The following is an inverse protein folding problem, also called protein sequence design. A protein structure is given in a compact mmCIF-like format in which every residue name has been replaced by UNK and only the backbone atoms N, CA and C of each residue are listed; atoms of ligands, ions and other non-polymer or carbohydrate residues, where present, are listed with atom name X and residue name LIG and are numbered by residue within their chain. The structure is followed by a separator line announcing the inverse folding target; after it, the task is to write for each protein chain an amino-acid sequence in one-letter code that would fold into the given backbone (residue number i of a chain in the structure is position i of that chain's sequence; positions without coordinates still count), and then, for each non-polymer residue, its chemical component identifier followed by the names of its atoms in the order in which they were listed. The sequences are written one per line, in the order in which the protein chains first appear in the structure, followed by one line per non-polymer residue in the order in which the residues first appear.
data_IF_665571689322
#
_entry.id   IF_665571689322
#
_cell.length_a   1.000
_cell.length_b   1.000
_cell.length_c   1.000
_cell.angle_alpha   90.00
_cell.angle_beta   90.00
_cell.angle_gamma   90.00
#
_symmetry.space_group_name_H-M   'P 1'
#
loop_
_entity.id
_entity.type
_entity.pdbx_description
1 polymer ?
#
# COMPACT_ATOMS: atom_id res chain seq x y z
N UNK A 1 0.36 -6.19 -33.98
CA UNK A 1 0.06 -5.29 -32.46
C UNK A 1 0.91 -5.28 -31.19
N UNK A 2 0.95 -4.48 -30.95
CA UNK A 2 1.87 -3.56 -30.18
C UNK A 2 1.20 -4.13 -28.44
N UNK A 3 1.50 -5.88 -28.05
CA UNK A 3 1.35 -5.66 -26.77
C UNK A 3 2.24 -4.66 -25.61
N UNK A 4 1.23 -3.34 -25.44
CA UNK A 4 2.23 -2.62 -24.68
C UNK A 4 2.28 -2.97 -23.21
N UNK A 5 3.10 -3.66 -22.81
CA UNK A 5 3.98 -4.08 -21.25
C UNK A 5 3.62 -3.05 -20.58
N UNK A 6 2.70 -3.16 -19.38
CA UNK A 6 2.68 -1.74 -18.63
C UNK A 6 4.15 -1.54 -17.92
N UNK A 7 4.24 -0.31 -17.83
CA UNK A 7 5.44 0.31 -17.22
C UNK A 7 5.50 -0.06 -15.94
N UNK A 8 6.63 0.03 -14.82
CA UNK A 8 6.95 -0.58 -13.61
C UNK A 8 5.39 0.39 -13.11
N UNK A 9 6.21 1.90 -13.33
CA UNK A 9 5.15 3.38 -12.56
C UNK A 9 3.98 3.04 -12.71
N UNK A 10 3.19 2.35 -14.40
CA UNK A 10 1.92 2.12 -14.41
C UNK A 10 1.48 0.58 -13.76
N UNK A 11 1.83 -0.13 -13.34
CA UNK A 11 2.25 -0.93 -12.30
C UNK A 11 1.44 -0.57 -10.52
N UNK A 12 2.90 0.41 -10.37
CA UNK A 12 2.79 0.94 -9.01
C UNK A 12 1.46 1.85 -8.70
N UNK A 13 1.21 2.79 -9.87
CA UNK A 13 0.15 3.46 -9.71
C UNK A 13 -1.37 3.02 -10.18
N UNK A 14 -1.22 1.83 -10.29
CA UNK A 14 -2.51 1.30 -10.22
C UNK A 14 -3.31 0.43 -9.10
N UNK A 15 -1.93 -0.10 -8.48
CA UNK A 15 -1.78 -0.57 -6.95
C UNK A 15 -2.27 0.22 -5.66
N UNK A 16 -1.61 1.52 -6.04
CA UNK A 16 -1.68 2.76 -4.95
C UNK A 16 -3.28 3.18 -5.71
N UNK A 17 -4.00 3.46 -6.63
CA UNK A 17 -4.73 3.99 -6.87
C UNK A 17 -6.12 3.07 -6.30
N UNK A 18 -6.12 1.61 -6.37
CA UNK A 18 -7.04 0.56 -5.51
C UNK A 18 -7.07 0.29 -4.66
N UNK A 19 -5.47 0.50 -3.83
CA UNK A 19 -5.67 0.41 -2.58
C UNK A 19 -6.09 1.41 -1.70
N UNK A 20 -5.80 2.29 -2.46
CA UNK A 20 -6.50 3.93 -1.63
C UNK A 20 -7.61 4.05 -1.60
N UNK A 21 -8.52 3.95 -2.83
CA UNK A 21 -10.01 3.63 -2.60
C UNK A 21 -10.22 2.42 -2.08
N UNK A 22 -10.10 1.70 -1.85
CA UNK A 22 -10.03 0.53 -1.16
C UNK A 22 -10.42 0.84 0.75
N UNK A 23 -9.30 1.29 0.56
CA UNK A 23 -8.70 1.94 1.99
C UNK A 23 -9.37 3.48 2.47
N UNK A 24 -9.97 3.98 1.56
CA UNK A 24 -11.08 5.11 1.93
C UNK A 24 -12.43 4.37 2.13
N UNK A 25 -12.65 4.13 1.46
CA UNK A 25 -14.43 3.51 1.49
C UNK A 25 -14.72 2.29 2.00
N UNK A 26 -13.70 1.38 2.78
CA UNK A 26 -13.85 0.05 3.73
C UNK A 26 -13.69 -1.33 2.92
N UNK A 27 -13.56 -0.76 1.24
CA UNK A 27 -13.49 -2.67 0.31
C UNK A 27 -12.43 -3.12 0.85
N UNK A 28 -13.29 -4.38 1.38
CA UNK A 28 -11.48 -4.75 2.30
C UNK A 28 -11.06 -6.01 0.58
N UNK A 29 -12.57 -6.27 0.64
CA UNK A 29 -12.43 -7.45 -1.00
C UNK A 29 -11.37 -6.49 -2.04
N UNK A 30 -11.48 -5.61 -2.60
CA UNK A 30 -10.72 -4.64 -3.40
C UNK A 30 -9.52 -4.68 -2.84
N UNK A 31 -9.31 -4.25 -1.98
CA UNK A 31 -7.59 -4.16 -0.98
C UNK A 31 -6.90 -5.34 -0.89
N UNK A 32 -7.44 -6.60 -0.31
CA UNK A 32 -7.52 -7.83 -0.68
C UNK A 32 -6.90 -8.50 -1.90
N UNK A 33 -7.28 -8.15 -2.83
CA UNK A 33 -6.61 -8.62 -4.54
C UNK A 33 -5.44 -8.09 -4.25
N UNK A 34 -4.94 -7.03 -4.00
CA UNK A 34 -4.03 -6.38 -4.59
C UNK A 34 -2.69 -6.70 -3.84
N UNK A 35 -2.92 -7.93 -2.43
CA UNK A 35 -1.55 -8.59 -2.09
C UNK A 35 -1.70 -9.95 -2.50
N UNK A 36 -0.62 -10.30 -2.40
CA UNK A 36 0.00 -11.94 -2.21
C UNK A 36 0.43 -12.61 -0.75
N UNK A 37 -0.31 -13.26 -0.22
CA UNK A 37 0.23 -13.56 1.38
C UNK A 37 1.20 -15.46 1.03
N UNK A 38 2.23 -14.81 1.70
CA UNK A 38 2.70 -14.04 2.88
C UNK A 38 2.76 -12.49 2.40
N UNK A 39 2.38 -12.11 3.06
CA UNK A 39 2.84 -9.89 2.99
C UNK A 39 3.53 -9.23 3.82
N UNK A 40 4.57 -8.81 4.27
CA UNK A 40 5.23 -7.73 4.97
C UNK A 40 5.46 -6.99 4.63
N UNK A 41 4.69 -6.07 5.96
CA UNK A 41 4.65 -4.63 6.31
C UNK A 41 5.93 -4.27 7.25
N UNK A 42 6.75 -3.26 6.96
CA UNK A 42 8.06 -3.34 7.79
C UNK A 42 7.55 -1.48 8.29
N UNK A 43 8.05 -1.41 9.29
CA UNK A 43 7.89 0.15 9.83
C UNK A 43 9.10 0.25 10.60
N UNK A 44 9.14 1.70 11.48
CA UNK A 44 9.76 2.30 12.43
C UNK A 44 9.60 1.39 13.15
N UNK A 45 8.71 0.70 13.87
CA UNK A 45 8.09 0.21 15.08
C UNK A 45 8.64 -1.40 14.82
N UNK A 46 8.83 -1.29 13.08
CA UNK A 46 9.30 -3.63 13.35
C UNK A 46 8.83 -4.12 12.10
N UNK A 47 8.67 -5.23 12.29
CA UNK A 47 8.29 -5.86 10.75
C UNK A 47 6.97 -7.05 11.12
N UNK A 48 6.19 -7.02 10.57
CA UNK A 48 4.63 -7.73 10.88
C UNK A 48 4.45 -8.74 9.34
N UNK A 49 4.42 -9.61 9.70
CA UNK A 49 4.63 -10.93 8.34
C UNK A 49 2.90 -11.65 8.57
N UNK A 50 2.07 -10.94 7.56
CA UNK A 50 0.87 -11.16 7.20
C UNK A 50 0.43 -12.66 6.45
N UNK A 51 0.13 -13.59 7.17
CA UNK A 51 0.13 -14.69 6.29
C UNK A 51 -1.42 -15.52 6.30
N UNK A 52 -2.18 -14.68 6.64
CA UNK A 52 -3.86 -14.98 6.48
C UNK A 52 -4.43 -14.12 5.80
N UNK A 53 -5.77 -13.96 5.33
CA UNK A 53 -6.70 -13.38 5.04
C UNK A 53 -7.00 -12.71 6.17
N UNK A 54 -7.29 -13.28 7.35
CA UNK A 54 -8.06 -12.74 8.54
C UNK A 54 -6.38 -12.25 9.00
N UNK A 55 -5.73 -12.13 8.78
CA UNK A 55 -5.12 -11.03 9.39
C UNK A 55 -4.46 -10.20 8.49
N UNK A 56 -4.97 -9.97 7.26
CA UNK A 56 -4.56 -8.91 6.47
C UNK A 56 -6.01 -7.80 7.22
N UNK A 57 -7.30 -8.83 6.98
CA UNK A 57 -8.39 -8.26 7.63
C UNK A 57 -8.03 -7.50 8.90
N UNK A 58 -7.83 -7.67 10.33
CA UNK A 58 -7.17 -7.36 10.69
C UNK A 58 -6.22 -5.72 10.70
N UNK A 59 -5.25 -5.86 10.12
CA UNK A 59 -4.55 -4.89 9.69
C UNK A 59 -5.21 -3.77 8.90
N UNK A 60 -6.28 -4.16 7.76
CA UNK A 60 -7.14 -3.38 6.94
C UNK A 60 -7.83 -2.41 7.57
N UNK A 61 -8.65 -3.29 8.54
CA UNK A 61 -9.57 -2.50 9.35
C UNK A 61 -9.11 -1.66 10.36
N UNK A 62 -7.80 -1.77 10.99
CA UNK A 62 -6.70 -1.23 11.73
C UNK A 62 -6.66 0.23 10.82
N UNK A 63 -5.51 -0.17 10.03
CA UNK A 63 -5.52 1.16 9.24
C UNK A 63 -6.70 2.24 8.27
N UNK A 64 -8.03 1.40 8.31
CA UNK A 64 -9.10 2.10 7.67
C UNK A 64 -9.87 2.65 9.20
N UNK A 65 -9.64 2.51 10.08
CA UNK A 65 -10.33 2.80 11.57
C UNK A 65 -9.73 3.87 11.87
N UNK A 66 -7.87 4.13 11.64
CA UNK A 66 -7.37 5.33 11.93
C UNK A 66 -7.59 6.18 10.74
N UNK A 67 -7.86 6.00 9.64
CA UNK A 67 -8.11 6.86 8.85
C UNK A 67 -9.41 7.95 9.04
N UNK A 68 -10.16 7.20 9.33
CA UNK A 68 -11.61 7.77 9.60
C UNK A 68 -11.78 7.91 10.83
N UNK A 69 -11.03 7.59 12.24
CA UNK A 69 -10.46 8.76 13.19
C UNK A 69 -10.34 10.20 12.54
N UNK A 70 -9.00 9.89 11.91
CA UNK A 70 -8.82 11.47 11.12
C UNK A 70 -8.99 12.23 10.46
N UNK A 71 -10.50 11.60 10.11
CA UNK A 71 -10.92 12.12 9.49
C UNK A 71 -10.27 12.82 7.77
N UNK A 72 -9.61 11.35 7.33
CA UNK A 72 -9.24 11.71 5.98
C UNK A 72 -10.18 11.38 5.01
N UNK A 73 -10.25 12.36 4.28
CA UNK A 73 -10.80 12.26 3.12
C UNK A 73 -10.05 12.28 1.47
N UNK A 74 -8.78 12.31 1.77
CA UNK A 74 -8.51 12.21 0.59
C UNK A 74 -6.69 11.88 1.18
N UNK A 75 -6.35 10.90 0.20
CA UNK A 75 -5.09 9.80 0.37
C UNK A 75 -4.17 10.22 -1.13
N UNK A 76 -3.70 10.79 -0.94
CA UNK A 76 -2.85 11.11 -2.61
C UNK A 76 -1.45 10.13 -2.46
N UNK A 77 -1.73 9.37 -3.27
CA UNK A 77 -0.18 8.78 -3.26
C UNK A 77 0.55 8.46 -4.57
N UNK A 78 1.62 8.83 -4.58
CA UNK A 78 2.27 9.09 -6.51
C UNK A 78 3.52 8.35 -6.41
N UNK A 79 3.29 7.72 -7.21
CA UNK A 79 5.58 6.56 -7.30
C UNK A 79 5.98 7.67 -8.05
N UNK A 80 7.32 7.72 -7.17
CA UNK A 80 8.52 8.71 -7.21
C UNK A 80 9.43 7.81 -8.20
N UNK A 81 9.47 6.55 -8.06
CA UNK A 81 10.34 5.94 -8.64
C UNK A 81 9.86 4.40 -8.90
N UNK A 82 10.15 3.57 -9.90
CA UNK A 82 9.85 2.10 -9.72
C UNK A 82 10.89 1.57 -11.35
N UNK A 83 11.03 0.25 -10.88
CA UNK A 83 11.75 -0.77 -12.01
C UNK A 83 11.80 -1.90 -11.92
N UNK A 84 11.36 -3.03 -13.10
CA UNK A 84 11.65 -4.10 -13.28
C UNK A 84 12.98 -4.44 -12.32
N UNK A 85 12.97 -5.58 -11.19
CA UNK A 85 13.94 -6.37 -10.88
C UNK A 85 14.44 -7.61 -11.58
N UNK A 86 13.28 -7.89 -12.36
CA UNK A 86 12.93 -9.16 -13.34
C UNK A 86 11.82 -8.63 -13.73
N UNK A 87 11.53 -9.91 -14.86
CA UNK A 87 10.69 -10.04 -15.61
C UNK A 87 8.93 -9.61 -15.00
N UNK A 88 9.40 -10.31 -13.20
CA UNK A 88 8.07 -10.71 -12.86
C UNK A 88 8.07 -10.20 -11.54
N UNK A 89 9.21 -9.08 -11.68
CA UNK A 89 9.09 -8.34 -10.13
C UNK A 89 9.33 -6.81 -9.99
N UNK A 90 8.99 -6.22 -9.59
CA UNK A 90 9.05 -4.43 -9.66
C UNK A 90 9.28 -4.09 -8.49
N UNK A 91 10.32 -2.98 -8.28
CA UNK A 91 10.28 -2.45 -7.24
C UNK A 91 9.74 -1.28 -7.29
N UNK A 92 8.93 -0.33 -6.19
CA UNK A 92 8.06 1.12 -6.23
C UNK A 92 9.04 1.91 -4.50
N UNK A 93 8.92 3.00 -5.25
CA UNK A 93 8.85 4.43 -3.76
C UNK A 93 7.91 4.89 -4.10
N UNK A 94 7.36 5.42 -3.36
CA UNK A 94 5.89 6.13 -3.71
C UNK A 94 5.83 6.92 -2.14
N UNK A 95 5.41 8.40 -2.34
CA UNK A 95 5.13 8.76 -1.29
C UNK A 95 3.74 9.05 -1.22
N UNK A 96 3.03 8.77 0.41
CA UNK A 96 1.73 9.35 0.91
C UNK A 96 1.47 10.09 1.62
N UNK A 97 0.36 11.27 1.28
CA UNK A 97 0.01 12.48 1.77
C UNK A 97 -1.54 12.09 2.21
N UNK A 98 -1.69 12.46 3.32
CA UNK A 98 -3.60 11.82 3.81
C UNK A 98 -3.72 13.36 4.23
N UNK A 99 -4.78 13.88 3.94
CA UNK A 99 -5.69 15.11 4.04
C UNK A 99 -6.83 15.08 4.92
N UNK A 100 -6.94 15.77 5.57
CA UNK A 100 -8.49 15.88 6.10
C UNK A 100 -9.06 17.37 5.80
N UNK A 101 -9.83 17.39 4.88
CA UNK A 101 -10.54 18.50 4.47
C UNK A 101 -9.15 19.40 3.04
N UNK A 102 -8.90 20.43 3.62
CA UNK A 102 -7.87 20.97 2.89
C UNK A 102 -6.33 20.71 3.41
N UNK A 103 -6.20 20.38 5.10
CA UNK A 103 -4.77 20.12 5.69
C UNK A 103 -4.55 18.28 5.63
N UNK A 104 -2.77 18.52 5.90
CA UNK A 104 -2.41 17.76 6.22
C UNK A 104 -2.83 16.72 7.34
N UNK A 105 -2.54 15.59 7.12
CA UNK A 105 -3.10 14.82 8.67
C UNK A 105 -1.85 14.26 9.28
N UNK A 106 -0.60 14.11 8.81
CA UNK A 106 0.58 14.21 8.48
C UNK A 106 1.58 14.71 7.96
N UNK A 107 3.18 14.32 8.27
CA UNK A 107 3.87 14.52 7.81
C UNK A 107 3.89 13.70 6.14
N UNK A 108 4.21 13.88 4.97
CA UNK A 108 4.04 12.97 3.67
C UNK A 108 5.36 12.07 4.13
N UNK A 109 5.27 10.70 3.74
CA UNK A 109 5.59 9.98 4.02
C UNK A 109 6.14 8.83 3.17
N UNK A 110 7.15 8.57 2.72
CA UNK A 110 7.95 7.64 1.81
C UNK A 110 7.65 6.13 1.93
N UNK A 111 7.32 5.30 0.67
CA UNK A 111 7.11 3.82 1.68
C UNK A 111 7.74 3.20 0.30
N UNK A 112 8.09 2.04 0.29
CA UNK A 112 8.92 1.36 -0.70
C UNK A 112 8.60 -0.03 -0.55
N UNK A 113 7.71 -0.35 -2.22
CA UNK A 113 7.46 -1.92 -2.19
C UNK A 113 7.79 -2.74 -3.44
N UNK A 114 7.68 -4.23 -2.50
CA UNK A 114 7.95 -5.35 -4.05
C UNK A 114 6.83 -5.52 -4.41
N UNK A 115 6.69 -5.79 -5.78
CA UNK A 115 5.62 -6.48 -6.22
C UNK A 115 5.88 -7.23 -7.64
N UNK A 116 5.37 -8.42 -7.14
CA UNK A 116 5.51 -9.47 -8.18
C UNK A 116 4.07 -10.18 -8.83
N UNK A 117 4.47 -10.61 -10.39
CA UNK A 117 3.84 -11.25 -10.80
C UNK A 117 3.07 -12.38 -10.70
N UNK A 118 1.64 -12.58 -11.05
CA UNK A 118 1.47 -14.04 -10.12
C UNK A 118 1.05 -14.83 -11.31
N UNK A 119 1.00 -16.23 -10.91
CA UNK A 119 0.36 -17.18 -12.10
C UNK A 119 -0.51 -16.66 -13.56
N UNK A 120 -1.79 -16.28 -12.27
CA UNK A 120 -2.88 -15.50 -13.17
C UNK A 120 -2.72 -14.09 -13.88
N UNK A 121 -1.47 -13.80 -14.08
CA UNK A 121 -0.89 -12.61 -14.51
C UNK A 121 -1.38 -10.84 -13.82
N UNK A 122 -2.09 -11.45 -12.73
CA UNK A 122 -1.95 -10.23 -11.61
C UNK A 122 -0.38 -9.84 -11.27
N UNK A 123 -0.43 -8.22 -11.07
CA UNK A 123 0.53 -7.72 -10.13
C UNK A 123 0.26 -7.90 -8.77
N UNK A 124 1.20 -8.21 -7.58
CA UNK A 124 -0.02 -8.17 -6.05
C UNK A 124 1.78 -7.85 -5.43
N UNK A 125 1.53 -7.03 -4.48
CA UNK A 125 2.24 -6.66 -3.16
C UNK A 125 2.49 -7.45 -2.45
N UNK A 126 3.83 -8.05 -2.00
CA UNK A 126 4.33 -8.60 -1.35
C UNK A 126 5.31 -8.61 -0.20
N UNK A 127 5.75 -7.06 -0.28
CA UNK A 127 6.47 -6.19 0.96
C UNK A 127 5.69 -4.95 0.86
N UNK A 128 6.59 -4.48 2.26
CA UNK A 128 6.33 -2.74 1.83
C UNK A 128 7.10 -2.61 2.74
N UNK A 129 7.84 -1.38 3.23
CA UNK A 129 8.55 -0.62 4.07
C UNK A 129 8.21 1.05 4.02
N UNK A 130 7.44 1.35 5.35
CA UNK A 130 6.90 2.48 5.42
C UNK A 130 7.82 3.21 6.23
N UNK A 131 8.29 4.44 6.12
CA UNK A 131 9.16 5.53 7.13
C UNK A 131 8.37 6.33 7.25
N UNK A 132 7.34 6.13 8.33
CA UNK A 132 6.43 6.91 8.97
C UNK A 132 7.11 7.82 9.92
N UNK A 133 7.66 8.69 10.63
CA UNK A 133 8.13 9.57 11.76
C UNK A 133 7.56 9.95 12.78
N UNK A 134 6.23 10.45 12.67
CA UNK A 134 5.13 11.59 13.36
C UNK A 134 3.89 11.09 13.86
N UNK A 135 3.42 9.59 13.20
CA UNK A 135 2.42 8.67 13.90
C UNK A 135 2.51 7.46 14.04
N UNK A 136 2.68 7.64 15.53
CA UNK A 136 2.53 5.91 16.59
C UNK A 136 1.33 5.38 16.46
N UNK A 137 0.38 6.12 15.85
CA UNK A 137 -1.05 4.96 15.81
C UNK A 137 -1.03 4.51 14.37
N UNK A 138 -0.50 5.29 13.51
CA UNK A 138 -0.42 4.42 12.09
C UNK A 138 0.46 3.77 12.07
N UNK A 139 1.57 3.14 12.40
CA UNK A 139 2.80 2.59 12.49
C UNK A 139 2.34 1.30 13.03
N UNK A 140 1.01 1.26 14.54
CA UNK A 140 0.55 0.33 15.44
C UNK A 140 -0.37 -0.35 14.22
N UNK A 141 -1.21 0.57 13.51
CA UNK A 141 -2.17 -0.15 12.57
C UNK A 141 -1.49 -0.52 11.59
N UNK A 142 -0.60 -0.86 11.54
CA UNK A 142 0.42 -1.50 10.52
C UNK A 142 0.83 -2.48 10.77
N UNK A 143 1.26 -2.80 12.04
CA UNK A 143 1.38 -3.85 12.31
C UNK A 143 0.39 -4.77 13.63
N UNK A 144 -0.55 -4.63 13.29
CA UNK A 144 -1.53 -5.79 13.68
C UNK A 144 -1.69 -6.95 13.40
#
# INVERSE_FOLDING_TARGET
MIQTTASPSDISETLLAQTGDALLSGAFETFAACFSLPYTVETVNGQNVIRSRDSLRTTFDAVHGHLMKQQVTMMARHCVSASFRSPDEVAATHETRLISRDILVQEPYPAFSLIKRQPDGSWKVHFTSYVIVDSTDLNNALQT
#
